data_IF_738722482283
#
_entry.id   IF_738722482283
#
_cell.length_a   1.000
_cell.length_b   1.000
_cell.length_c   1.000
_cell.angle_alpha   90.00
_cell.angle_beta   90.00
_cell.angle_gamma   90.00
#
_symmetry.space_group_name_H-M   'P 1'
#
loop_
_entity.id
_entity.type
_entity.pdbx_description
1 polymer ?
#
# COMPACT_ATOMS: atom_id res chain seq x y z
N UNK A 1 -7.33 58.46 1.87
CA UNK A 1 -8.62 57.29 2.55
C UNK A 1 -8.87 56.75 1.85
N UNK A 2 -8.05 55.60 1.04
CA UNK A 2 -9.12 54.80 0.59
C UNK A 2 -9.67 53.09 1.14
N UNK A 3 -10.96 53.01 0.85
CA UNK A 3 -11.35 51.54 1.53
C UNK A 3 -10.84 50.27 0.89
N UNK A 4 -10.98 49.33 2.04
CA UNK A 4 -10.56 47.99 1.40
C UNK A 4 -11.42 47.18 0.84
N UNK A 5 -11.05 46.28 -0.28
CA UNK A 5 -12.36 45.36 -1.02
C UNK A 5 -11.41 44.10 -1.21
N UNK A 6 -11.02 43.08 -0.21
CA UNK A 6 -11.04 41.44 -0.88
C UNK A 6 -10.31 41.04 -1.83
N UNK A 7 -9.41 40.77 -1.50
CA UNK A 7 -8.64 39.19 -1.79
C UNK A 7 -9.41 38.24 -1.92
N UNK A 8 -10.26 38.07 -2.87
CA UNK A 8 -10.92 36.19 -3.27
C UNK A 8 -9.22 35.14 -3.05
N UNK A 9 -8.90 34.82 -1.89
CA UNK A 9 -8.33 34.08 -2.09
C UNK A 9 -9.23 32.74 -2.55
N UNK A 10 -8.67 32.56 -3.88
CA UNK A 10 -9.15 30.77 -4.61
C UNK A 10 -9.03 29.41 -4.26
N UNK A 11 -9.67 28.99 -4.02
CA UNK A 11 -9.76 27.50 -3.68
C UNK A 11 -9.11 27.11 -4.63
N UNK A 12 -8.08 26.58 -4.18
CA UNK A 12 -7.10 25.68 -4.83
C UNK A 12 -6.89 24.38 -4.08
N UNK A 13 -7.74 23.81 -3.97
CA UNK A 13 -7.49 21.94 -4.11
C UNK A 13 -6.86 21.51 -3.07
N UNK A 14 -7.52 20.92 -1.58
CA UNK A 14 -7.13 19.90 -0.47
C UNK A 14 -6.11 18.82 -1.41
N UNK A 15 -5.08 18.98 -1.56
CA UNK A 15 -3.72 18.04 -1.56
C UNK A 15 -4.70 16.99 -0.44
N UNK A 16 -4.76 15.20 -0.58
CA UNK A 16 -5.30 14.36 -0.21
C UNK A 16 -3.75 14.31 0.44
N UNK A 17 -3.67 14.35 1.80
CA UNK A 17 -2.32 13.78 2.93
C UNK A 17 -2.12 12.64 2.59
N UNK A 18 -0.93 12.65 1.88
CA UNK A 18 -0.06 11.03 1.99
C UNK A 18 0.13 10.98 3.19
N UNK A 19 -0.67 9.68 3.62
CA UNK A 19 -0.22 8.90 5.08
C UNK A 19 1.39 8.97 4.85
N UNK A 20 2.01 8.65 5.90
CA UNK A 20 3.26 8.34 5.98
C UNK A 20 3.10 6.80 6.67
N UNK A 21 3.50 5.86 6.12
CA UNK A 21 3.49 4.42 7.04
C UNK A 21 4.22 4.55 8.84
N UNK A 22 3.31 4.04 9.47
CA UNK A 22 4.16 4.51 10.93
C UNK A 22 4.64 3.58 11.51
N UNK A 23 6.14 2.93 10.54
CA UNK A 23 6.77 2.01 10.82
C UNK A 23 8.30 2.82 10.66
N UNK A 24 9.47 2.26 11.12
CA UNK A 24 10.72 2.55 11.48
C UNK A 24 11.49 2.64 10.28
N UNK A 25 12.26 3.46 9.91
CA UNK A 25 13.19 3.67 8.73
C UNK A 25 13.54 2.24 8.10
N UNK A 26 14.40 1.42 8.65
CA UNK A 26 14.66 -0.27 8.23
C UNK A 26 13.29 -0.43 7.53
N UNK A 27 12.00 -0.46 7.50
CA UNK A 27 10.85 -1.25 8.08
C UNK A 27 10.34 -0.44 6.67
N UNK A 28 10.51 0.63 6.40
CA UNK A 28 10.17 1.41 5.05
C UNK A 28 10.98 0.94 3.74
N UNK A 29 12.36 0.83 4.54
CA UNK A 29 13.24 0.80 3.40
C UNK A 29 13.31 -0.64 3.09
N UNK A 30 12.88 -1.52 3.67
CA UNK A 30 12.72 -2.81 3.28
C UNK A 30 10.89 -2.83 2.19
N UNK A 31 10.47 -2.24 2.47
CA UNK A 31 8.75 -1.94 2.05
C UNK A 31 8.68 -1.67 0.57
N UNK A 32 9.61 -0.17 0.59
CA UNK A 32 10.11 0.09 -0.40
C UNK A 32 11.33 -0.89 -1.30
N UNK A 33 12.34 -1.61 -1.06
CA UNK A 33 12.91 -2.67 -2.04
C UNK A 33 11.94 -3.54 -2.46
N UNK A 34 11.06 -4.15 -1.75
CA UNK A 34 10.00 -5.04 -2.09
C UNK A 34 9.32 -4.35 -3.05
N UNK A 35 8.18 -3.12 -2.89
CA UNK A 35 7.74 -2.19 -4.24
C UNK A 35 9.02 -1.89 -5.31
N UNK A 36 10.04 -1.81 -5.06
CA UNK A 36 11.33 -1.69 -6.63
C UNK A 36 10.88 -2.92 -6.77
N UNK A 37 11.28 -4.21 -6.43
CA UNK A 37 11.49 -4.92 -7.33
C UNK A 37 10.31 -5.37 -7.85
N UNK A 38 9.42 -5.38 -7.30
CA UNK A 38 7.87 -6.04 -7.73
C UNK A 38 7.83 -4.92 -9.03
N UNK A 39 7.85 -4.13 -8.96
CA UNK A 39 7.44 -2.93 -10.13
C UNK A 39 8.45 -3.63 -11.55
N UNK A 40 9.47 -3.14 -10.97
CA UNK A 40 10.75 -4.08 -11.85
C UNK A 40 10.55 -4.95 -12.58
N UNK A 41 10.16 -5.76 -11.92
CA UNK A 41 10.10 -7.25 -12.62
C UNK A 41 8.39 -7.97 -13.21
N UNK A 42 7.55 -7.34 -12.74
CA UNK A 42 5.87 -7.03 -12.95
C UNK A 42 5.58 -6.15 -13.69
N UNK A 43 6.31 -4.89 -14.51
CA UNK A 43 6.37 -3.88 -15.01
C UNK A 43 4.88 -3.85 -16.36
N UNK A 44 3.89 -3.21 -15.89
CA UNK A 44 3.15 -2.64 -16.72
C UNK A 44 1.82 -3.88 -15.99
N UNK A 45 1.57 -4.87 -15.48
CA UNK A 45 0.71 -5.64 -14.47
C UNK A 45 0.39 -4.82 -13.33
N UNK A 46 1.33 -4.49 -12.48
CA UNK A 46 1.18 -3.70 -10.73
C UNK A 46 0.20 -2.33 -11.73
N UNK A 47 -0.73 -2.35 -10.29
CA UNK A 47 -1.65 -1.10 -10.59
C UNK A 47 -1.75 -0.05 -9.42
N UNK A 48 -1.48 -1.13 -8.38
CA UNK A 48 -1.30 -0.32 -6.83
C UNK A 48 -0.26 -1.13 -6.27
N UNK A 49 0.40 -0.30 -5.19
CA UNK A 49 0.66 -1.21 -4.13
C UNK A 49 0.56 -0.35 -2.95
N UNK A 50 -0.02 -0.97 -1.88
CA UNK A 50 -0.05 0.02 -0.85
C UNK A 50 0.09 -1.08 1.17
N UNK A 51 0.48 -0.58 2.10
CA UNK A 51 0.98 -1.16 3.02
C UNK A 51 -0.83 -0.83 3.80
N UNK A 52 -1.31 -1.86 3.94
CA UNK A 52 -2.58 -1.93 4.91
C UNK A 52 -2.80 -2.75 6.62
N UNK A 53 -3.59 -2.89 7.14
CA UNK A 53 -3.96 -3.93 7.80
C UNK A 53 -2.72 -3.12 9.20
N UNK A 54 -2.69 -3.87 10.29
CA UNK A 54 -2.09 -3.53 11.97
C UNK A 54 -0.77 -2.71 11.46
N UNK A 55 -0.17 -2.90 10.46
CA UNK A 55 1.26 -2.10 10.46
C UNK A 55 0.60 -0.18 9.78
N UNK A 56 -0.30 -0.39 9.20
CA UNK A 56 -0.98 0.85 8.80
C UNK A 56 -1.45 1.92 9.13
N UNK A 57 -1.81 1.28 10.65
CA UNK A 57 -2.09 2.18 11.81
C UNK A 57 -1.15 2.02 13.15
N UNK A 58 -1.99 2.71 14.18
CA UNK A 58 -0.86 2.82 15.36
C UNK A 58 -1.18 1.39 16.24
N UNK A 59 -2.14 0.76 16.00
CA UNK A 59 -2.65 -0.52 16.48
C UNK A 59 -1.72 -1.69 16.52
N UNK A 60 -0.27 -1.78 15.63
CA UNK A 60 0.28 -2.92 15.27
C UNK A 60 0.63 -3.17 16.50
N UNK A 61 1.33 -4.73 17.05
CA UNK A 61 1.80 -5.54 17.59
C UNK A 61 3.43 -5.53 17.15
N UNK A 62 4.00 -5.83 17.95
CA UNK A 62 6.00 -5.62 17.56
C UNK A 62 5.80 -6.83 16.54
N UNK A 63 5.10 -8.33 16.60
CA UNK A 63 5.38 -9.44 15.84
C UNK A 63 4.33 -9.33 14.62
N UNK A 64 3.35 -8.06 14.30
CA UNK A 64 2.75 -8.22 13.07
C UNK A 64 3.22 -8.28 11.50
N UNK A 65 2.61 -8.95 11.28
CA UNK A 65 3.39 -8.83 9.44
C UNK A 65 3.03 -7.83 8.88
N UNK A 66 3.44 -7.42 8.12
CA UNK A 66 3.23 -6.12 7.06
C UNK A 66 2.43 -6.91 5.80
N UNK A 67 1.28 -6.01 6.09
CA UNK A 67 0.41 -6.44 4.92
C UNK A 67 0.13 -5.88 3.98
N UNK A 68 0.78 -6.36 2.71
CA UNK A 68 0.39 -5.17 1.21
C UNK A 68 -0.21 -5.49 0.50
N UNK A 69 -1.35 -4.55 -0.06
CA UNK A 69 -2.10 -5.13 -0.77
C UNK A 69 -1.51 -4.35 -2.22
N UNK A 70 -1.50 -5.73 -2.80
CA UNK A 70 -1.37 -5.04 -4.67
C UNK A 70 -1.82 -5.69 -5.41
N UNK A 71 -2.54 -4.51 -5.94
CA UNK A 71 -3.72 -4.26 -7.06
C UNK A 71 -2.97 -4.78 -8.38
N UNK A 72 -3.35 -5.79 -8.79
CA UNK A 72 -2.84 -6.26 -10.89
C UNK A 72 -3.84 -6.18 -11.87
N UNK A 73 -3.42 -6.25 -12.92
CA UNK A 73 -4.31 -6.38 -14.23
C UNK A 73 -4.94 -7.39 -14.18
N UNK A 74 -4.38 -8.35 -13.84
CA UNK A 74 -4.57 -9.39 -14.38
C UNK A 74 -4.07 -10.94 -13.01
N UNK A 75 -4.74 -12.10 -12.52
CA UNK A 75 -4.40 -12.51 -11.98
C UNK A 75 -3.62 -14.03 -12.06
N UNK A 76 -2.78 -14.51 -12.20
CA UNK A 76 -2.41 -15.72 -12.41
C UNK A 76 -1.43 -16.40 -11.29
N UNK A 77 -1.19 -17.53 -11.81
CA UNK A 77 -0.40 -18.80 -10.46
C UNK A 77 1.30 -18.23 -10.68
N UNK A 78 1.81 -17.83 -11.78
CA UNK A 78 3.00 -17.58 -12.01
C UNK A 78 3.50 -15.77 -11.30
N UNK A 79 2.22 -15.28 -11.41
CA UNK A 79 2.36 -13.73 -10.81
C UNK A 79 2.06 -13.94 -9.29
N UNK A 80 1.05 -14.79 -9.14
CA UNK A 80 1.38 -14.66 -7.63
C UNK A 80 2.35 -15.71 -6.85
N UNK A 81 3.03 -16.85 -7.22
CA UNK A 81 3.58 -17.71 -6.80
C UNK A 81 4.96 -16.87 -6.94
N UNK A 82 5.11 -15.86 -7.80
CA UNK A 82 6.63 -15.17 -8.05
C UNK A 82 6.27 -14.07 -7.06
N UNK A 83 5.32 -13.06 -6.74
CA UNK A 83 5.10 -12.15 -5.81
C UNK A 83 5.51 -12.59 -4.58
N UNK A 84 5.15 -13.88 -4.23
CA UNK A 84 5.25 -14.25 -2.58
C UNK A 84 6.73 -14.95 -2.32
N UNK A 85 7.42 -15.82 -3.95
CA UNK A 85 8.96 -16.04 -3.45
C UNK A 85 9.70 -14.57 -3.77
N UNK A 86 8.72 -13.54 -4.09
CA UNK A 86 10.12 -12.17 -4.10
C UNK A 86 9.73 -11.28 -2.95
N UNK A 87 8.69 -11.90 -1.91
CA UNK A 87 8.48 -11.33 -0.54
C UNK A 87 9.77 -12.29 -0.03
N UNK A 88 9.36 -13.51 0.13
CA UNK A 88 10.56 -14.33 0.65
C UNK A 88 11.91 -14.13 0.59
N UNK A 89 12.19 -13.61 -0.67
CA UNK A 89 13.37 -13.58 -1.18
C UNK A 89 13.86 -12.23 -0.39
N UNK A 90 13.48 -11.47 -0.30
CA UNK A 90 13.60 -10.36 0.53
C UNK A 90 13.94 -10.11 1.67
N UNK A 91 12.77 -11.28 2.02
CA UNK A 91 12.95 -11.27 4.11
C UNK A 91 13.88 -11.85 4.53
N UNK A 92 14.64 -12.94 3.75
CA UNK A 92 16.12 -13.83 3.79
C UNK A 92 16.68 -12.67 3.43
N UNK A 93 17.11 -12.50 2.57
CA UNK A 93 18.03 -10.70 2.75
C UNK A 93 18.16 -9.60 3.28
N UNK A 94 17.16 -9.36 4.31
CA UNK A 94 16.69 -8.68 5.24
C UNK A 94 16.89 -9.19 6.40
N UNK A 95 17.80 -7.73 7.45
CA UNK A 95 18.04 -8.40 8.79
C UNK A 95 16.98 -8.10 9.55
N UNK A 96 15.81 -8.20 8.99
CA UNK A 96 14.49 -8.24 9.73
C UNK A 96 13.72 -9.53 10.05
N UNK A 97 12.70 -9.65 11.37
CA UNK A 97 12.29 -10.99 12.02
C UNK A 97 11.14 -10.84 11.64
N UNK A 98 9.92 -9.91 9.98
CA UNK A 98 8.80 -9.73 10.14
C UNK A 98 8.84 -10.16 8.63
N UNK A 99 7.72 -10.63 7.85
CA UNK A 99 7.79 -11.22 7.02
C UNK A 99 6.51 -10.45 5.90
N UNK A 100 6.87 -9.55 4.90
CA UNK A 100 5.53 -9.24 3.90
C UNK A 100 4.38 -10.49 3.46
N UNK A 101 3.38 -9.88 3.75
CA UNK A 101 2.18 -10.80 2.99
C UNK A 101 1.26 -10.37 2.38
N UNK A 102 1.91 -10.74 1.29
CA UNK A 102 1.21 -9.77 0.26
C UNK A 102 -0.11 -10.38 -0.47
N UNK A 103 -1.16 -9.27 -0.20
CA UNK A 103 -2.58 -9.59 -0.59
C UNK A 103 -2.88 -9.04 -2.15
N UNK A 104 -3.30 -10.12 -3.19
CA UNK A 104 -3.09 -9.60 -4.47
C UNK A 104 -4.32 -10.21 -5.02
N UNK A 105 -4.66 -8.92 -5.39
CA UNK A 105 -6.56 -8.68 -6.14
C UNK A 105 -6.15 -7.76 -7.70
N UNK A 106 -6.76 -8.54 -8.03
CA UNK A 106 -7.76 -7.65 -9.65
C UNK A 106 -8.14 -6.61 -9.00
N UNK A 107 -8.48 -5.26 -9.98
CA UNK A 107 -9.08 -4.25 -10.14
C UNK A 107 -10.98 -4.92 -9.67
N UNK A 108 -11.32 -5.58 -10.49
CA UNK A 108 -12.68 -6.03 -10.82
C UNK A 108 -13.21 -7.01 -9.12
N UNK A 109 -12.43 -7.91 -8.70
CA UNK A 109 -11.99 -8.61 -7.59
C UNK A 109 -12.16 -7.66 -6.34
N UNK A 110 -11.40 -6.73 -6.42
CA UNK A 110 -11.37 -5.80 -5.33
C UNK A 110 -12.64 -4.81 -5.16
N UNK A 111 -13.08 -4.49 -6.43
CA UNK A 111 -14.43 -3.67 -6.48
C UNK A 111 -15.74 -4.70 -5.59
N UNK A 112 -15.44 -6.41 -6.22
CA UNK A 112 -16.26 -6.84 -5.86
C UNK A 112 -16.87 -6.82 -4.41
N UNK A 113 -15.75 -6.98 -3.63
CA UNK A 113 -15.21 -6.82 -2.16
C UNK A 113 -15.45 -5.31 -1.42
N UNK A 114 -15.82 -4.69 -2.09
CA UNK A 114 -16.47 -3.15 -1.91
C UNK A 114 -17.28 -3.66 -1.81
N UNK A 115 -18.39 -4.03 -3.10
CA UNK A 115 -19.79 -4.17 -2.88
C UNK A 115 -20.39 -4.95 -1.88
N UNK A 116 -19.64 -6.02 -1.33
CA UNK A 116 -19.95 -6.93 -0.57
C UNK A 116 -19.71 -6.21 0.83
N UNK A 117 -19.17 -5.33 1.19
CA UNK A 117 -18.92 -4.61 2.55
C UNK A 117 -17.79 -5.85 3.09
N UNK A 118 -16.80 -6.29 2.55
CA UNK A 118 -15.76 -7.21 3.05
C UNK A 118 -14.93 -6.30 3.60
N UNK A 119 -14.74 -6.64 4.76
CA UNK A 119 -13.56 -5.98 5.74
C UNK A 119 -12.29 -5.25 4.89
N UNK A 120 -11.60 -6.37 4.73
CA UNK A 120 -10.10 -6.48 4.23
C UNK A 120 -10.20 -5.38 3.19
N UNK A 121 -11.90 -5.31 2.34
CA UNK A 121 -11.57 -4.44 0.89
C UNK A 121 -11.66 -2.70 1.61
N UNK A 122 -12.71 -2.87 2.85
CA UNK A 122 -12.70 -1.59 3.58
C UNK A 122 -11.46 -1.03 4.48
N UNK A 123 -10.50 -1.84 4.47
CA UNK A 123 -9.31 -1.65 5.42
C UNK A 123 -8.32 -0.87 4.86
N UNK A 124 -8.25 -1.63 3.45
CA UNK A 124 -7.37 -1.53 2.20
C UNK A 124 -7.92 0.19 1.55
N UNK A 125 -8.92 0.16 1.81
CA UNK A 125 -9.54 1.95 1.37
C UNK A 125 -9.52 2.80 2.16
N UNK A 126 -9.77 2.81 3.36
CA UNK A 126 -9.99 3.52 4.59
C UNK A 126 -8.37 3.78 5.13
N UNK A 127 -7.64 3.20 5.42
CA UNK A 127 -6.15 2.68 6.08
C UNK A 127 -4.93 2.49 5.00
N UNK A 128 -5.31 2.30 3.71
CA UNK A 128 -4.07 1.66 2.93
C UNK A 128 -3.16 2.76 2.51
N UNK A 129 -2.22 2.77 2.77
CA UNK A 129 -1.11 3.65 2.62
C UNK A 129 0.02 3.43 1.52
N UNK A 130 -0.31 4.10 0.29
CA UNK A 130 0.81 3.98 -1.09
C UNK A 130 1.89 3.41 -0.33
N UNK A 131 2.52 2.85 -0.95
CA UNK A 131 3.95 2.14 -1.12
C UNK A 131 4.86 3.08 -2.15
#
# INVERSE_FOLDING_TARGET
MRRMKGEKYSKKSRSAGHKIPPVGQRELEFLQEFKGRLLRRYSGRIRQVALFGSRATLNAREDSDYDVFIKVDRKDRQLTDGIFDLAYDIYIESDLTIDISPVIMTEEYFQDRISKERKIAEDIQREGIPL
#
